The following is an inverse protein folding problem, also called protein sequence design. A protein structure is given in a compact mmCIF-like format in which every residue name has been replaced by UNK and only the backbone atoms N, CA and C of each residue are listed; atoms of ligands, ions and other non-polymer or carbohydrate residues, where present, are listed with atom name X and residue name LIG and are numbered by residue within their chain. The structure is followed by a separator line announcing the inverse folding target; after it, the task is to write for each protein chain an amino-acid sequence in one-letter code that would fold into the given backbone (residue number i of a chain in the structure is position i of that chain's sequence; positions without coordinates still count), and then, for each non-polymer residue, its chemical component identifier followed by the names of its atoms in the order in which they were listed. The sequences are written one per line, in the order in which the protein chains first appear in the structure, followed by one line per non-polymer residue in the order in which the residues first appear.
data_IF_447924569680
#
_entry.id   IF_447924569680
#
_cell.length_a   1.000
_cell.length_b   1.000
_cell.length_c   1.000
_cell.angle_alpha   90.00
_cell.angle_beta   90.00
_cell.angle_gamma   90.00
#
_symmetry.space_group_name_H-M   'P 1'
#
loop_
_entity.id
_entity.type
_entity.pdbx_description
1 polymer ?
#
# COMPACT_ATOMS: atom_id res chain seq x y z
N UNK A 1 2.49 41.71 41.99
CA UNK A 1 1.52 40.92 42.11
C UNK A 1 1.22 39.88 40.79
N UNK A 2 0.60 40.94 40.25
CA UNK A 2 0.31 40.10 38.58
C UNK A 2 0.91 39.60 38.07
N UNK A 3 2.32 39.87 38.01
CA UNK A 3 2.75 38.84 37.00
C UNK A 3 3.31 37.57 37.26
N UNK A 4 3.03 37.19 38.47
CA UNK A 4 3.94 36.04 38.88
C UNK A 4 2.12 34.42 38.66
N UNK A 5 1.24 35.37 38.89
CA UNK A 5 -0.16 34.39 38.63
C UNK A 5 -0.29 34.58 37.15
N UNK A 6 0.11 35.38 36.04
CA UNK A 6 0.08 35.43 35.05
C UNK A 6 1.24 34.43 34.16
N UNK A 7 2.78 34.32 34.88
CA UNK A 7 3.20 33.45 34.39
C UNK A 7 2.67 31.69 34.82
N UNK A 8 2.47 31.22 36.17
CA UNK A 8 2.00 30.41 36.82
C UNK A 8 0.66 29.70 35.37
N UNK A 9 -0.54 30.48 35.15
CA UNK A 9 -1.36 30.49 34.11
C UNK A 9 -0.60 29.92 33.20
N UNK A 10 -0.06 30.79 32.63
CA UNK A 10 0.67 30.73 31.03
C UNK A 10 1.52 29.39 31.53
N UNK A 11 2.09 28.89 32.23
CA UNK A 11 2.78 27.74 32.72
C UNK A 11 1.78 26.53 32.52
N UNK A 12 0.60 26.40 33.35
CA UNK A 12 -0.53 25.33 32.86
C UNK A 12 -1.20 25.59 31.76
N UNK A 13 -1.65 26.44 31.30
CA UNK A 13 -2.11 26.73 29.96
C UNK A 13 -1.48 25.96 28.46
N UNK A 14 0.33 25.84 29.35
CA UNK A 14 1.58 25.84 28.08
C UNK A 14 1.21 23.77 27.90
N UNK A 15 1.08 24.07 28.97
CA UNK A 15 1.25 21.96 29.73
C UNK A 15 0.29 21.53 29.09
N UNK A 16 -1.23 21.76 29.41
CA UNK A 16 -1.92 21.00 28.79
C UNK A 16 -2.51 21.10 27.22
N UNK A 17 -2.21 22.60 26.82
CA UNK A 17 -2.11 22.20 25.13
C UNK A 17 -0.96 21.59 24.74
N UNK A 18 -0.04 21.61 25.25
CA UNK A 18 0.92 20.34 24.73
C UNK A 18 0.59 18.81 25.09
N UNK A 19 -0.35 18.50 26.03
CA UNK A 19 -0.69 17.13 25.89
C UNK A 19 -2.10 17.02 24.98
N UNK A 20 -2.46 18.03 24.71
CA UNK A 20 -4.06 18.33 23.32
C UNK A 20 -3.04 17.55 22.81
N UNK A 21 -2.19 18.71 21.93
CA UNK A 21 -1.33 18.28 20.39
C UNK A 21 -0.92 17.04 20.46
N UNK A 22 0.22 16.64 21.35
CA UNK A 22 0.54 15.16 21.70
C UNK A 22 -0.41 14.00 21.24
N UNK A 23 -1.41 14.53 22.35
CA UNK A 23 -2.49 13.36 21.80
C UNK A 23 -3.51 13.40 20.30
N UNK A 24 -3.67 14.83 19.67
CA UNK A 24 -4.21 14.41 18.95
C UNK A 24 -3.22 14.23 17.47
N UNK A 25 -1.73 14.19 17.32
CA UNK A 25 -0.57 13.54 16.59
C UNK A 25 -0.68 12.28 16.68
N UNK A 26 -1.15 11.69 18.33
CA UNK A 26 -0.67 10.36 18.50
C UNK A 26 -1.88 9.32 18.23
N UNK A 27 -2.92 9.99 17.93
CA UNK A 27 -4.11 9.11 17.46
C UNK A 27 -4.09 8.99 15.91
N UNK A 28 -3.39 9.46 14.79
CA UNK A 28 -4.19 8.62 13.95
C UNK A 28 -2.23 7.56 13.45
N UNK A 29 -1.45 7.63 14.37
CA UNK A 29 -0.55 6.63 14.62
C UNK A 29 -1.36 5.15 15.45
N UNK A 30 -1.97 6.18 16.33
CA UNK A 30 -2.04 4.59 17.28
C UNK A 30 -3.40 4.29 16.15
N UNK A 31 -4.24 4.48 15.93
CA UNK A 31 -5.00 4.07 14.57
C UNK A 31 -4.33 2.79 13.35
N UNK A 32 -3.54 3.46 13.03
CA UNK A 32 -2.33 2.99 11.83
C UNK A 32 -1.71 1.24 12.23
N UNK A 33 -1.38 1.36 14.09
CA UNK A 33 -1.03 0.38 14.75
C UNK A 33 -2.15 -0.23 15.14
N UNK A 34 -3.14 0.34 15.56
CA UNK A 34 -3.94 -1.23 15.81
C UNK A 34 -4.52 -2.18 14.37
N UNK A 35 -4.97 -0.75 13.78
CA UNK A 35 -5.01 -1.35 11.92
C UNK A 35 -4.13 -2.55 11.37
N UNK A 36 -3.07 -2.23 11.68
CA UNK A 36 -1.76 -3.13 11.12
C UNK A 36 -2.03 -4.45 12.07
N UNK A 37 -1.79 -4.17 12.90
CA UNK A 37 -1.69 -5.14 14.35
C UNK A 37 -3.45 -6.20 14.22
N UNK A 38 -4.53 -5.72 14.05
CA UNK A 38 -5.53 -6.21 13.39
C UNK A 38 -5.38 -6.85 11.93
N UNK A 39 -4.47 -6.61 10.95
CA UNK A 39 -4.16 -7.08 10.34
C UNK A 39 -3.20 -8.82 10.51
N UNK A 40 -2.89 -8.20 11.35
CA UNK A 40 -1.26 -9.73 11.67
C UNK A 40 -2.64 -10.68 12.22
N UNK A 41 -3.72 -10.39 12.62
CA UNK A 41 -4.42 -11.65 13.66
C UNK A 41 -5.02 -12.64 12.35
N UNK A 42 -5.20 -12.02 11.34
CA UNK A 42 -5.85 -13.21 10.03
C UNK A 42 -5.18 -12.41 8.74
N UNK A 43 -3.73 -12.98 8.90
CA UNK A 43 -2.78 -12.59 8.04
C UNK A 43 -3.63 -13.62 6.17
N UNK A 44 -4.09 -14.38 6.26
CA UNK A 44 -4.35 -14.84 5.25
C UNK A 44 -6.01 -14.62 4.48
N UNK A 45 -6.38 -13.83 5.27
CA UNK A 45 -7.84 -13.04 4.54
C UNK A 45 -7.04 -11.90 4.02
N UNK A 46 -5.96 -11.21 4.70
CA UNK A 46 -5.37 -9.75 4.31
C UNK A 46 -4.83 -10.14 3.09
N UNK A 47 -4.16 -10.75 2.99
CA UNK A 47 -3.71 -11.61 1.51
C UNK A 47 -3.81 -11.82 0.46
N UNK A 48 -5.40 -12.88 0.82
CA UNK A 48 -6.08 -13.34 -0.07
C UNK A 48 -7.19 -12.00 -0.79
N UNK A 49 -7.30 -10.97 0.05
CA UNK A 49 -8.13 -9.82 -0.27
C UNK A 49 -6.97 -8.98 -0.95
N UNK A 50 -5.66 -8.91 -0.99
CA UNK A 50 -4.64 -7.91 -1.34
C UNK A 50 -4.26 -8.75 -3.27
N UNK A 51 -4.53 -9.72 -3.35
CA UNK A 51 -4.62 -10.53 -4.32
C UNK A 51 -5.51 -10.81 -5.00
N UNK A 52 -6.58 -10.37 -5.26
CA UNK A 52 -7.80 -10.17 -5.49
C UNK A 52 -7.68 -8.68 -6.40
N UNK A 53 -7.46 -7.97 -4.90
CA UNK A 53 -7.45 -6.16 -5.51
C UNK A 53 -6.57 -6.45 -6.82
N UNK A 54 -5.32 -6.70 -6.73
CA UNK A 54 -4.14 -6.48 -7.46
C UNK A 54 -4.42 -7.56 -8.76
N UNK A 55 -5.02 -8.45 -9.23
CA UNK A 55 -5.65 -9.36 -10.17
C UNK A 55 -6.44 -8.03 -10.69
N UNK A 56 -7.75 -7.58 -10.52
CA UNK A 56 -8.60 -7.03 -10.72
C UNK A 56 -8.27 -5.53 -11.30
N UNK A 57 -7.12 -4.61 -10.47
CA UNK A 57 -6.77 -3.92 -10.71
C UNK A 57 -5.91 -3.90 -12.14
N UNK A 58 -5.35 -5.11 -12.57
CA UNK A 58 -4.35 -5.40 -13.53
C UNK A 58 -5.03 -6.29 -14.65
N UNK A 59 -5.92 -6.69 -14.44
CA UNK A 59 -7.11 -7.08 -15.03
C UNK A 59 -6.61 -7.11 -17.12
N UNK A 60 -6.61 -5.62 -17.18
CA UNK A 60 -6.48 -5.35 -18.09
C UNK A 60 -4.99 -4.65 -18.67
N UNK A 61 -4.42 -5.14 -18.43
CA UNK A 61 -2.97 -4.59 -18.67
C UNK A 61 -2.81 -5.79 -19.85
N UNK A 62 -1.49 -5.90 -21.21
CA UNK A 62 -1.14 -6.66 -21.46
C UNK A 62 -0.99 -8.26 -20.82
N UNK A 63 0.10 -8.19 -19.88
CA UNK A 63 0.11 -9.24 -18.94
C UNK A 63 -1.02 -10.07 -18.48
N UNK A 64 -1.88 -8.98 -17.78
CA UNK A 64 -3.44 -9.83 -17.18
C UNK A 64 -4.04 -10.12 -18.04
N UNK A 65 -4.26 -9.95 -19.55
CA UNK A 65 -5.27 -10.70 -20.33
C UNK A 65 -4.23 -11.77 -21.00
N UNK A 66 -3.66 -11.91 -20.89
CA UNK A 66 -2.16 -12.84 -21.91
C UNK A 66 -2.54 -14.38 -20.42
N UNK A 67 -2.60 -14.19 -19.03
CA UNK A 67 -2.88 -14.90 -17.90
C UNK A 67 -4.21 -14.77 -17.65
N UNK A 68 -5.15 -14.23 -18.18
CA UNK A 68 -6.61 -14.53 -17.97
C UNK A 68 -6.64 -13.83 -16.65
N UNK A 69 -6.31 -13.10 -15.78
CA UNK A 69 -6.82 -12.29 -14.40
C UNK A 69 -8.17 -12.35 -14.09
N UNK A 70 -9.06 -12.37 -15.16
CA UNK A 70 -10.56 -12.25 -15.10
C UNK A 70 -11.42 -13.73 -14.61
N UNK A 71 -10.33 -14.45 -15.03
CA UNK A 71 -11.03 -15.99 -14.93
C UNK A 71 -10.30 -16.15 -13.61
N UNK A 72 -9.64 -15.63 -12.86
CA UNK A 72 -8.64 -16.77 -11.27
C UNK A 72 -9.93 -16.22 -10.66
N UNK A 73 -10.49 -17.00 -9.86
CA UNK A 73 -11.09 -16.87 -8.40
C UNK A 73 -10.86 -17.30 -7.38
N UNK A 74 -10.34 -18.41 -7.04
CA UNK A 74 -8.82 -18.84 -6.17
C UNK A 74 -7.30 -18.75 -5.91
N UNK A 75 -6.74 -19.33 -4.81
CA UNK A 75 -5.39 -18.80 -4.74
C UNK A 75 -4.80 -20.03 -5.45
N UNK A 76 -5.65 -21.09 -5.75
CA UNK A 76 -5.72 -22.52 -6.66
C UNK A 76 -5.50 -22.12 -8.01
N UNK A 77 -6.24 -21.39 -8.51
CA UNK A 77 -6.60 -20.80 -10.21
C UNK A 77 -5.30 -20.35 -10.17
N UNK A 78 -5.25 -18.91 -9.16
CA UNK A 78 -3.62 -18.07 -9.17
C UNK A 78 -2.36 -19.41 -9.68
N UNK A 79 -2.15 -19.87 -8.56
CA UNK A 79 -1.27 -20.93 -8.98
C UNK A 79 -1.18 -21.76 -10.31
N UNK A 80 -1.88 -22.35 -10.53
CA UNK A 80 -2.05 -22.94 -11.67
C UNK A 80 -1.66 -21.97 -13.12
N UNK A 81 -2.34 -20.71 -12.99
CA UNK A 81 -2.62 -19.73 -14.25
C UNK A 81 -0.93 -18.95 -14.47
N UNK A 82 -0.18 -19.05 -13.04
CA UNK A 82 0.91 -18.01 -12.74
C UNK A 82 1.99 -18.92 -12.63
N UNK A 83 3.62 -18.94 -13.53
CA UNK A 83 3.94 -19.59 -12.94
C UNK A 83 5.02 -19.03 -11.82
N UNK A 84 5.89 -19.35 -11.23
CA UNK A 84 7.08 -18.89 -10.33
C UNK A 84 8.27 -19.15 -11.22
N UNK A 85 8.29 -17.71 -11.72
CA UNK A 85 9.32 -17.89 -12.52
C UNK A 85 10.40 -16.28 -12.42
N UNK A 86 11.70 -17.04 -13.35
CA UNK A 86 12.63 -15.77 -13.56
C UNK A 86 12.20 -14.69 -14.59
N UNK A 87 13.45 -13.83 -14.45
CA UNK A 87 13.28 -12.42 -15.42
C UNK A 87 12.97 -12.65 -16.21
N UNK A 88 13.40 -13.24 -17.60
CA UNK A 88 13.18 -13.58 -18.55
C UNK A 88 11.98 -13.91 -19.14
N UNK A 89 10.57 -14.79 -17.88
CA UNK A 89 9.46 -14.69 -18.32
C UNK A 89 8.60 -12.91 -18.50
N UNK A 90 9.46 -12.36 -17.53
CA UNK A 90 8.74 -10.86 -17.90
C UNK A 90 9.60 -9.98 -18.74
N UNK A 91 10.62 -9.93 -18.65
CA UNK A 91 11.13 -9.34 -20.10
C UNK A 91 10.75 -9.16 -20.94
N UNK A 92 10.23 -9.04 -21.76
CA UNK A 92 9.29 -8.97 -23.07
C UNK A 92 8.23 -8.06 -22.69
N UNK A 93 7.87 -8.15 -21.68
CA UNK A 93 6.80 -6.72 -21.22
C UNK A 93 7.68 -5.87 -20.73
N UNK A 94 8.71 -5.83 -19.74
CA UNK A 94 8.95 -5.27 -19.56
C UNK A 94 9.86 -3.93 -20.38
N UNK A 95 10.66 -4.90 -21.74
CA UNK A 95 11.14 -4.34 -22.76
C UNK A 95 9.66 -3.10 -23.12
N UNK A 96 8.43 -3.42 -23.04
CA UNK A 96 7.75 -2.84 -23.81
C UNK A 96 7.35 -1.47 -22.85
N UNK A 97 7.02 -1.87 -21.66
CA UNK A 97 7.31 -0.59 -20.83
C UNK A 97 8.17 0.17 -20.98
N UNK A 98 9.77 0.25 -21.40
CA UNK A 98 10.87 1.62 -21.40
C UNK A 98 10.47 1.69 -23.08
N UNK A 99 9.73 1.51 -23.54
CA UNK A 99 9.36 2.10 -24.64
C UNK A 99 7.94 3.25 -24.50
N UNK A 100 8.01 2.98 -23.64
CA UNK A 100 6.43 3.70 -23.22
C UNK A 100 5.35 2.97 -23.08
N UNK A 101 4.92 1.98 -23.36
CA UNK A 101 3.98 0.79 -23.66
C UNK A 101 3.68 0.71 -22.32
N UNK A 102 3.56 1.13 -21.24
CA UNK A 102 2.94 1.57 -19.83
C UNK A 102 1.54 -0.07 -19.18
N UNK A 103 0.66 0.05 -20.38
CA UNK A 103 0.17 -0.97 -20.26
C UNK A 103 0.48 -2.40 -20.63
N UNK A 104 1.65 -2.58 -21.11
CA UNK A 104 2.44 -4.32 -20.92
C UNK A 104 1.91 -4.62 -19.68
N UNK A 105 2.89 -4.11 -18.34
CA UNK A 105 2.13 -4.93 -17.55
C UNK A 105 1.72 -3.75 -16.11
N UNK A 106 1.17 -2.47 -16.32
CA UNK A 106 1.06 -1.77 -15.23
C UNK A 106 -0.28 -0.78 -15.93
N UNK A 107 -1.54 -0.79 -14.62
CA UNK A 107 -2.39 -0.28 -15.17
C UNK A 107 -2.21 1.16 -15.41
N UNK A 108 -1.27 1.86 -14.23
CA UNK A 108 -0.85 3.39 -14.21
C UNK A 108 -0.50 3.62 -15.31
N UNK A 109 -0.70 4.68 -15.83
CA UNK A 109 -0.12 5.40 -16.96
C UNK A 109 1.32 6.06 -16.85
N UNK A 110 1.52 6.14 -15.75
CA UNK A 110 2.56 6.93 -15.33
C UNK A 110 4.06 5.71 -14.45
N UNK A 111 5.14 5.91 -15.09
CA UNK A 111 6.05 4.89 -14.00
C UNK A 111 7.15 6.04 -13.82
N UNK A 112 7.15 6.03 -12.49
CA UNK A 112 7.71 6.58 -11.50
C UNK A 112 9.64 6.22 -11.89
N UNK A 113 10.04 5.37 -11.51
CA UNK A 113 11.47 4.95 -11.52
C UNK A 113 11.26 3.05 -12.57
N UNK A 114 12.68 2.71 -12.73
CA UNK A 114 13.11 1.37 -12.39
C UNK A 114 13.88 1.11 -11.77
N UNK A 115 13.78 0.52 -10.32
CA UNK A 115 14.41 0.24 -9.81
C UNK A 115 15.84 -0.61 -10.01
N UNK A 116 17.04 -0.66 -10.37
CA UNK A 116 18.06 -1.71 -10.53
C UNK A 116 18.56 -2.75 -9.75
N UNK A 117 18.88 -3.81 -9.94
CA UNK A 117 18.74 -4.87 -8.35
C UNK A 117 19.94 -5.87 -9.06
#
# INVERSE_FOLDING_TARGET
MSNLIRQGVQRVVRFLLRKVVLKAIARPIRRRLAQFEAATHDPRQVQEALLRGILAHQAATAFGRDHRFDAIRTLEDFRRQLPVAGYEYFEPYIARLRRGETNALLSDPHIHMFALT
#
